data_IF_295853672920
#
_entry.id   IF_295853672920
#
_cell.length_a   1.000
_cell.length_b   1.000
_cell.length_c   1.000
_cell.angle_alpha   90.00
_cell.angle_beta   90.00
_cell.angle_gamma   90.00
#
_symmetry.space_group_name_H-M   'P 1'
#
loop_
_entity.id
_entity.type
_entity.pdbx_description
1 polymer ?
#
# COMPACT_ATOMS: atom_id res chain seq x y z
N UNK A 1 -54.07 1.29 -39.66
CA UNK A 1 -54.59 0.38 -41.07
C UNK A 1 -54.35 -0.85 -40.72
N UNK A 2 -55.74 -1.96 -41.11
CA UNK A 2 -55.48 -3.21 -41.15
C UNK A 2 -57.36 -3.81 -40.53
N UNK A 3 -57.25 -4.28 -41.39
CA UNK A 3 -58.71 -4.75 -42.09
C UNK A 3 -59.20 -6.03 -41.18
N UNK A 4 -60.35 -5.37 -40.84
CA UNK A 4 -61.23 -6.24 -40.15
C UNK A 4 -62.45 -7.08 -41.45
N UNK A 5 -61.43 -8.54 -41.26
CA UNK A 5 -61.87 -9.99 -42.43
C UNK A 5 -63.52 -9.62 -41.40
N UNK A 6 -64.75 -9.79 -42.01
CA UNK A 6 -66.17 -10.11 -41.14
C UNK A 6 -66.08 -11.60 -42.11
N UNK A 7 -65.86 -12.71 -41.15
CA UNK A 7 -66.32 -13.98 -41.64
C UNK A 7 -67.32 -14.15 -41.24
N UNK A 8 -68.98 -14.26 -42.09
CA UNK A 8 -70.33 -14.62 -41.88
C UNK A 8 -70.17 -16.17 -42.46
N UNK A 9 -69.70 -16.58 -41.51
CA UNK A 9 -69.99 -18.29 -41.16
C UNK A 9 -71.89 -18.66 -40.80
N UNK A 10 -72.33 -19.00 -41.92
CA UNK A 10 -73.60 -19.33 -41.77
C UNK A 10 -73.53 -20.87 -41.29
N UNK A 11 -73.90 -20.73 -39.63
CA UNK A 11 -73.87 -22.26 -39.15
C UNK A 11 -74.94 -22.41 -38.78
N UNK A 12 -75.61 -22.95 -39.95
CA UNK A 12 -77.04 -23.77 -39.76
C UNK A 12 -76.81 -24.76 -38.36
N UNK A 13 -77.66 -25.33 -37.38
CA UNK A 13 -77.86 -25.75 -35.72
C UNK A 13 -77.90 -27.20 -36.31
N UNK A 14 -76.81 -27.63 -36.61
CA UNK A 14 -76.92 -29.45 -36.87
C UNK A 14 -76.93 -30.17 -35.30
N UNK A 15 -78.57 -30.22 -35.56
CA UNK A 15 -78.75 -31.23 -34.06
C UNK A 15 -77.88 -32.28 -33.60
N UNK A 16 -77.36 -32.05 -32.55
CA UNK A 16 -75.96 -33.38 -31.87
C UNK A 16 -76.71 -34.54 -32.41
N UNK A 17 -75.91 -35.39 -32.89
CA UNK A 17 -76.08 -36.42 -32.88
C UNK A 17 -76.41 -37.20 -31.56
N UNK A 18 -77.35 -37.96 -31.46
CA UNK A 18 -78.08 -38.75 -30.17
C UNK A 18 -77.06 -39.41 -28.96
N UNK A 19 -75.98 -40.01 -29.95
CA UNK A 19 -74.49 -40.42 -28.98
C UNK A 19 -74.29 -39.47 -28.55
N UNK A 20 -73.91 -38.16 -28.57
CA UNK A 20 -73.23 -37.12 -28.71
C UNK A 20 -74.24 -36.66 -27.08
N UNK A 21 -75.57 -36.67 -27.34
CA UNK A 21 -76.29 -36.11 -26.15
C UNK A 21 -76.65 -36.83 -24.58
N UNK A 22 -76.22 -38.25 -24.78
CA UNK A 22 -76.12 -39.53 -24.50
C UNK A 22 -74.68 -39.01 -23.62
N UNK A 23 -73.97 -39.29 -24.33
CA UNK A 23 -72.46 -38.71 -23.62
C UNK A 23 -72.35 -37.86 -22.27
N UNK A 24 -72.84 -36.40 -23.04
CA UNK A 24 -72.95 -35.56 -21.97
C UNK A 24 -73.42 -35.45 -20.91
N UNK A 25 -74.77 -36.24 -20.52
CA UNK A 25 -75.54 -36.58 -19.76
C UNK A 25 -75.10 -37.47 -19.02
N UNK A 26 -74.27 -38.15 -19.37
CA UNK A 26 -73.22 -39.36 -18.65
C UNK A 26 -72.36 -38.69 -18.11
N UNK A 27 -71.56 -38.21 -18.47
CA UNK A 27 -70.77 -36.74 -17.82
C UNK A 27 -70.90 -35.94 -16.85
N UNK A 28 -72.35 -35.79 -17.25
CA UNK A 28 -73.03 -34.76 -16.21
C UNK A 28 -73.26 -35.69 -14.74
N UNK A 29 -73.78 -36.61 -15.30
CA UNK A 29 -73.93 -37.21 -14.01
C UNK A 29 -72.88 -38.07 -13.33
N UNK A 30 -71.23 -38.00 -13.89
CA UNK A 30 -69.83 -38.52 -12.97
C UNK A 30 -69.76 -37.67 -12.41
N UNK A 31 -70.74 -36.27 -12.63
CA UNK A 31 -69.63 -34.83 -11.48
C UNK A 31 -71.03 -34.69 -10.71
N UNK A 32 -70.42 -35.35 -9.68
CA UNK A 32 -71.21 -34.42 -8.90
C UNK A 32 -71.50 -32.78 -8.44
N UNK A 33 -72.18 -31.95 -7.72
CA UNK A 33 -72.67 -30.65 -7.78
C UNK A 33 -71.12 -30.12 -7.28
N UNK A 34 -70.81 -31.06 -6.17
CA UNK A 34 -69.69 -30.75 -4.85
C UNK A 34 -68.43 -31.17 -5.87
N UNK A 35 -68.25 -31.20 -6.59
CA UNK A 35 -67.01 -31.65 -7.31
C UNK A 35 -66.70 -29.77 -8.05
N UNK A 36 -67.90 -29.36 -8.75
CA UNK A 36 -67.92 -28.20 -9.39
C UNK A 36 -67.30 -27.19 -8.39
N UNK A 37 -68.07 -26.93 -7.28
CA UNK A 37 -67.82 -26.14 -5.74
C UNK A 37 -66.58 -26.22 -5.97
N UNK A 38 -65.86 -27.46 -5.36
CA UNK A 38 -64.49 -27.06 -5.06
C UNK A 38 -63.72 -26.91 -6.32
N UNK A 39 -64.00 -27.27 -7.53
CA UNK A 39 -62.81 -26.46 -8.72
C UNK A 39 -63.29 -25.04 -8.15
N UNK A 40 -64.24 -24.27 -7.81
CA UNK A 40 -64.56 -22.74 -8.35
C UNK A 40 -63.97 -22.30 -6.94
N UNK A 41 -64.09 -23.11 -5.83
CA UNK A 41 -63.26 -22.77 -4.33
C UNK A 41 -61.70 -22.87 -4.62
N UNK A 42 -61.36 -24.30 -5.54
CA UNK A 42 -59.85 -24.17 -5.78
C UNK A 42 -59.34 -22.69 -6.68
N UNK A 43 -60.35 -22.64 -7.79
CA UNK A 43 -59.67 -21.29 -8.61
C UNK A 43 -59.75 -20.22 -8.03
N UNK A 44 -60.93 -19.94 -6.91
CA UNK A 44 -60.83 -18.43 -6.43
C UNK A 44 -59.80 -18.58 -5.55
N UNK A 45 -58.85 -19.56 -4.59
CA UNK A 45 -57.79 -19.43 -3.70
C UNK A 45 -56.85 -19.07 -4.39
N UNK A 46 -56.56 -19.98 -5.60
CA UNK A 46 -55.59 -19.91 -6.46
C UNK A 46 -55.08 -18.31 -7.10
N UNK A 47 -56.31 -17.92 -7.41
CA UNK A 47 -56.27 -15.89 -8.06
C UNK A 47 -56.10 -15.06 -6.95
N UNK A 48 -56.71 -15.66 -5.42
CA UNK A 48 -56.40 -14.49 -4.31
C UNK A 48 -54.87 -14.82 -4.18
N UNK A 49 -53.87 -15.91 -4.26
CA UNK A 49 -52.61 -15.93 -3.84
C UNK A 49 -51.79 -15.57 -5.13
N UNK A 50 -52.28 -15.71 -6.36
CA UNK A 50 -51.67 -14.94 -7.26
C UNK A 50 -51.62 -13.36 -7.07
N UNK A 51 -52.56 -12.41 -6.91
CA UNK A 51 -53.05 -11.41 -6.67
C UNK A 51 -52.39 -11.18 -5.01
N UNK A 52 -52.43 -11.65 -4.30
CA UNK A 52 -51.24 -11.02 -3.24
C UNK A 52 -49.30 -11.44 -3.77
N UNK A 53 -49.37 -12.42 -4.00
CA UNK A 53 -48.18 -12.50 -4.80
C UNK A 53 -47.52 -11.64 -5.76
N UNK A 54 -48.24 -11.31 -6.75
CA UNK A 54 -48.34 -9.58 -7.69
C UNK A 54 -48.06 -8.33 -7.16
N UNK A 55 -48.85 -8.40 -5.94
CA UNK A 55 -48.40 -7.42 -4.54
C UNK A 55 -47.02 -7.36 -3.81
N UNK A 56 -47.25 -8.21 -3.50
CA UNK A 56 -45.87 -8.44 -3.37
C UNK A 56 -44.77 -7.78 -3.92
N UNK A 57 -44.43 -8.51 -5.39
CA UNK A 57 -43.76 -8.49 -6.42
C UNK A 57 -43.85 -6.94 -6.39
N UNK A 58 -44.80 -6.25 -6.58
CA UNK A 58 -44.65 -4.96 -6.78
C UNK A 58 -44.62 -3.78 -5.63
N UNK A 59 -44.17 -3.96 -4.50
CA UNK A 59 -43.72 -3.88 -3.29
C UNK A 59 -42.16 -3.33 -3.68
N UNK A 60 -41.83 -5.15 -3.09
CA UNK A 60 -39.96 -5.28 -3.63
C UNK A 60 -39.39 -4.42 -4.96
N UNK A 61 -40.52 -4.45 -6.42
CA UNK A 61 -40.01 -3.43 -7.01
C UNK A 61 -39.48 -2.01 -6.61
N UNK A 62 -40.60 -1.69 -5.43
CA UNK A 62 -40.49 -0.22 -5.44
C UNK A 62 -39.56 0.22 -4.66
N UNK A 63 -39.18 -0.56 -3.70
CA UNK A 63 -38.09 -0.77 -2.85
C UNK A 63 -36.97 -0.69 -3.64
N UNK A 64 -36.56 -1.76 -4.64
CA UNK A 64 -35.62 -1.85 -5.58
C UNK A 64 -35.40 -0.16 -6.15
N UNK A 65 -36.26 0.48 -6.61
CA UNK A 65 -36.54 1.13 -7.51
C UNK A 65 -35.68 2.67 -6.30
N UNK A 66 -36.47 2.68 -5.91
CA UNK A 66 -35.87 3.63 -4.35
C UNK A 66 -34.68 3.31 -3.83
N UNK A 67 -34.10 2.27 -3.90
CA UNK A 67 -32.38 2.37 -3.61
C UNK A 67 -31.84 2.77 -4.73
N UNK A 68 -32.20 1.97 -5.72
CA UNK A 68 -31.63 2.57 -7.18
C UNK A 68 -30.84 3.71 -7.83
N UNK A 69 -32.76 4.53 -6.90
CA UNK A 69 -32.40 6.30 -7.31
C UNK A 69 -31.03 6.64 -5.87
N UNK A 70 -30.92 5.80 -5.04
CA UNK A 70 -30.54 6.08 -3.76
C UNK A 70 -28.25 6.11 -4.14
N UNK A 71 -28.19 4.79 -4.51
CA UNK A 71 -27.45 4.11 -5.05
C UNK A 71 -26.80 5.34 -6.46
N UNK A 72 -27.71 5.75 -7.20
CA UNK A 72 -26.79 6.57 -8.12
C UNK A 72 -26.91 7.98 -7.80
N UNK A 73 -27.35 8.56 -6.64
CA UNK A 73 -27.34 9.53 -5.77
C UNK A 73 -25.30 9.27 -5.34
N UNK A 74 -24.99 8.34 -4.80
CA UNK A 74 -23.88 8.11 -4.03
C UNK A 74 -22.80 8.21 -5.33
N UNK A 75 -23.10 7.59 -6.40
CA UNK A 75 -22.19 7.51 -8.01
C UNK A 75 -21.67 8.75 -7.83
N UNK A 76 -23.06 9.37 -8.59
CA UNK A 76 -22.13 10.83 -9.20
C UNK A 76 -21.90 11.82 -7.79
N UNK A 77 -22.25 11.70 -6.71
CA UNK A 77 -21.28 12.02 -5.61
C UNK A 77 -19.69 11.49 -5.50
N UNK A 78 -19.67 10.14 -6.01
CA UNK A 78 -18.61 9.41 -5.66
C UNK A 78 -17.54 10.00 -7.21
N UNK A 79 -18.38 10.29 -8.19
CA UNK A 79 -17.44 10.97 -9.11
C UNK A 79 -17.01 12.50 -9.35
N UNK A 80 -17.95 13.44 -8.89
CA UNK A 80 -17.51 14.76 -8.64
C UNK A 80 -16.54 14.68 -7.50
N UNK A 81 -16.30 13.94 -6.87
CA UNK A 81 -14.85 13.64 -5.82
C UNK A 81 -13.83 13.39 -6.87
N UNK A 82 -13.72 12.04 -7.10
CA UNK A 82 -12.90 11.96 -8.29
C UNK A 82 -12.24 12.87 -9.01
N UNK A 83 -13.32 13.96 -9.82
CA UNK A 83 -12.53 14.88 -10.77
C UNK A 83 -12.23 15.75 -10.10
N UNK A 84 -12.62 16.24 -8.34
CA UNK A 84 -11.98 17.04 -7.50
C UNK A 84 -10.49 16.55 -7.68
N UNK A 85 -10.26 15.58 -7.18
CA UNK A 85 -8.91 14.75 -6.81
C UNK A 85 -7.80 14.62 -8.26
N UNK A 86 -8.52 14.31 -9.13
CA UNK A 86 -7.65 14.63 -10.17
C UNK A 86 -7.65 15.91 -10.67
N UNK A 87 -7.97 16.94 -10.53
CA UNK A 87 -7.32 18.21 -10.78
C UNK A 87 -6.84 18.92 -9.52
N UNK A 88 -6.52 18.77 -8.18
CA UNK A 88 -5.79 18.50 -7.42
C UNK A 88 -4.52 18.06 -7.67
N UNK A 89 -4.32 16.60 -8.31
CA UNK A 89 -3.22 15.68 -8.51
C UNK A 89 -2.39 16.70 -9.59
N UNK A 90 -3.27 16.98 -10.65
CA UNK A 90 -2.87 17.89 -11.88
C UNK A 90 -2.05 18.89 -11.29
N UNK A 91 -2.58 19.84 -10.45
CA UNK A 91 -1.74 20.87 -9.72
C UNK A 91 -0.66 20.22 -8.96
N UNK A 92 -0.59 19.54 -8.30
CA UNK A 92 0.42 19.10 -7.25
C UNK A 92 2.05 18.51 -8.05
N UNK A 93 1.70 17.58 -9.35
CA UNK A 93 2.39 17.60 -10.70
C UNK A 93 2.82 18.49 -11.45
N UNK A 94 2.15 19.92 -11.58
CA UNK A 94 2.74 20.97 -12.48
C UNK A 94 3.51 21.58 -11.08
N UNK A 95 3.49 21.99 -10.05
CA UNK A 95 4.64 22.48 -8.88
C UNK A 95 5.44 21.68 -8.59
N UNK A 96 5.15 19.92 -8.49
CA UNK A 96 6.83 19.25 -8.18
C UNK A 96 7.79 19.74 -9.47
N UNK A 97 7.25 19.75 -11.00
CA UNK A 97 7.44 19.62 -12.31
C UNK A 97 8.61 21.22 -12.10
N UNK A 98 7.88 22.33 -11.39
CA UNK A 98 8.99 23.54 -11.24
C UNK A 98 9.89 23.31 -10.31
N UNK A 99 9.87 22.67 -8.99
CA UNK A 99 10.76 22.25 -8.18
C UNK A 99 11.83 21.61 -8.85
N UNK A 100 11.14 20.58 -9.56
CA UNK A 100 12.42 19.95 -10.45
C UNK A 100 13.41 20.73 -11.12
N UNK A 101 12.79 21.67 -12.20
CA UNK A 101 13.13 22.60 -13.12
C UNK A 101 14.26 23.66 -12.04
N UNK A 102 13.87 23.97 -11.29
CA UNK A 102 14.65 25.00 -9.53
C UNK A 102 15.55 23.85 -9.12
N UNK A 103 15.84 22.65 -9.29
CA UNK A 103 16.76 22.19 -8.59
C UNK A 103 17.67 21.65 -9.27
N UNK A 104 17.32 21.91 -10.72
CA UNK A 104 18.35 21.30 -11.87
C UNK A 104 18.73 22.17 -11.89
N UNK A 105 18.26 24.10 -11.82
CA UNK A 105 18.90 25.45 -11.99
C UNK A 105 20.11 25.32 -11.03
N UNK A 106 19.74 25.06 -9.63
CA UNK A 106 21.15 25.07 -8.66
C UNK A 106 21.99 23.93 -8.75
N UNK A 107 21.72 22.91 -9.16
CA UNK A 107 22.91 22.12 -9.31
C UNK A 107 23.86 22.20 -10.40
N UNK A 108 23.06 23.27 -12.02
CA UNK A 108 23.99 23.84 -12.44
C UNK A 108 24.81 25.31 -12.23
N UNK A 109 24.73 25.67 -11.34
CA UNK A 109 25.19 26.78 -10.12
C UNK A 109 25.98 26.56 -9.39
N UNK A 110 25.80 25.22 -8.77
CA UNK A 110 26.52 24.86 -7.57
C UNK A 110 27.75 23.60 -8.52
N UNK A 111 27.47 23.36 -9.81
CA UNK A 111 28.99 22.95 -10.49
C UNK A 111 29.72 23.80 -10.91
N UNK A 112 28.75 25.07 -11.41
CA UNK A 112 29.58 26.28 -11.94
C UNK A 112 30.75 26.93 -10.89
N UNK A 113 30.40 27.03 -9.61
CA UNK A 113 31.05 27.56 -8.47
C UNK A 113 32.12 26.52 -7.98
N UNK A 114 31.71 25.02 -7.82
CA UNK A 114 33.07 24.28 -7.52
C UNK A 114 34.21 24.06 -8.72
N UNK A 115 33.76 24.62 -10.45
CA UNK A 115 35.05 24.84 -10.89
C UNK A 115 35.66 26.04 -10.84
N UNK A 116 34.83 27.38 -10.42
CA UNK A 116 35.40 28.22 -10.06
C UNK A 116 36.09 28.30 -8.60
N UNK A 117 35.89 27.20 -7.73
CA UNK A 117 37.02 26.88 -6.63
C UNK A 117 37.78 26.57 -6.81
N UNK A 118 37.83 25.44 -7.64
CA UNK A 118 39.21 24.41 -8.26
C UNK A 118 40.31 25.32 -8.76
N UNK A 119 39.85 26.27 -9.41
CA UNK A 119 40.41 27.37 -10.42
C UNK A 119 41.10 28.03 -9.27
N UNK A 120 40.90 28.79 -8.53
CA UNK A 120 41.09 29.42 -7.40
C UNK A 120 42.00 28.60 -6.22
N UNK A 121 41.85 27.74 -6.77
CA UNK A 121 42.93 26.50 -5.52
C UNK A 121 44.16 26.39 -6.11
N UNK A 122 44.11 26.40 -7.56
CA UNK A 122 45.08 25.67 -8.84
C UNK A 122 46.23 27.35 -8.59
N UNK A 123 45.30 28.21 -8.40
CA UNK A 123 45.68 29.37 -8.79
C UNK A 123 46.80 29.84 -7.29
N UNK A 124 46.40 29.28 -6.25
CA UNK A 124 46.76 29.55 -4.57
C UNK A 124 48.22 28.41 -4.71
N UNK A 125 48.01 27.62 -5.50
CA UNK A 125 48.88 26.44 -5.14
C UNK A 125 50.41 26.97 -6.30
N UNK A 126 50.13 27.61 -7.86
CA UNK A 126 50.77 28.04 -8.07
C UNK A 126 51.54 29.70 -7.20
N UNK A 127 51.02 30.25 -6.57
CA UNK A 127 51.55 30.97 -5.92
C UNK A 127 52.43 31.02 -4.72
N UNK A 128 52.09 29.87 -3.86
CA UNK A 128 52.93 28.86 -3.17
C UNK A 128 54.13 28.28 -3.63
N UNK A 129 53.89 27.42 -4.15
CA UNK A 129 55.16 27.87 -5.39
C UNK A 129 56.28 28.40 -5.46
N UNK A 130 56.02 29.51 -6.27
CA UNK A 130 56.25 30.90 -6.16
C UNK A 130 57.38 31.33 -4.95
N UNK A 131 56.21 31.14 -3.66
CA UNK A 131 56.73 31.14 -2.83
C UNK A 131 57.85 30.87 -2.13
N UNK A 132 57.58 29.29 -2.37
CA UNK A 132 58.63 28.46 -1.93
C UNK A 132 59.99 28.95 -2.71
N UNK A 133 60.05 29.08 -3.67
CA UNK A 133 61.19 29.83 -4.74
C UNK A 133 62.53 30.68 -3.94
N UNK A 134 61.03 31.62 -4.03
CA UNK A 134 61.76 32.35 -3.26
C UNK A 134 62.32 32.37 -1.79
N UNK A 135 61.93 31.35 -1.20
CA UNK A 135 62.30 31.52 -0.09
C UNK A 135 63.66 30.23 0.14
N UNK A 136 64.01 29.71 -1.20
CA UNK A 136 65.18 29.09 -1.49
C UNK A 136 66.25 29.67 -1.49
N UNK A 137 65.35 31.16 -2.95
CA UNK A 137 66.52 32.40 -3.29
C UNK A 137 67.30 33.42 -2.10
N UNK A 138 66.39 33.80 -0.75
CA UNK A 138 66.72 34.50 0.43
C UNK A 138 67.77 33.42 0.93
N UNK A 139 67.30 32.13 1.58
CA UNK A 139 68.53 31.37 2.10
C UNK A 139 69.57 30.71 1.47
N UNK A 140 69.66 31.19 0.09
CA UNK A 140 70.82 30.96 -0.64
C UNK A 140 71.87 32.15 -0.46
N UNK A 141 70.85 33.50 -0.40
CA UNK A 141 71.48 35.01 -0.37
C UNK A 141 72.47 35.43 1.12
N UNK A 142 71.70 34.66 1.91
CA UNK A 142 71.97 34.58 3.15
C UNK A 142 73.44 33.39 3.54
N UNK A 143 73.63 32.86 3.09
CA UNK A 143 74.79 32.26 3.14
C UNK A 143 76.15 32.33 2.61
N UNK A 144 75.52 33.84 1.47
CA UNK A 144 76.80 34.13 0.38
C UNK A 144 76.87 34.80 1.47
N UNK A 145 76.55 35.72 2.04
CA UNK A 145 76.13 36.78 2.98
C UNK A 145 77.46 36.90 4.23
N UNK A 146 76.67 35.46 5.21
CA UNK A 146 77.60 35.11 5.87
C UNK A 146 79.17 34.91 5.62
N UNK A 147 79.09 34.18 3.95
CA UNK A 147 80.48 33.62 3.70
C UNK A 147 81.28 35.14 3.49
N UNK A 148 80.86 36.31 2.94
CA UNK A 148 81.79 37.58 2.49
C UNK A 148 82.11 38.30 4.00
N UNK A 149 81.04 38.14 5.13
CA UNK A 149 81.68 38.70 6.15
C UNK A 149 82.34 38.19 7.18
N UNK A 150 82.80 36.50 6.72
CA UNK A 150 83.92 35.59 7.28
C UNK A 150 85.23 35.81 6.90
N UNK A 151 85.45 36.43 5.40
CA UNK A 151 86.43 36.96 4.64
C UNK A 151 87.35 38.03 5.26
N UNK A 152 86.02 39.49 5.42
CA UNK A 152 86.54 40.14 6.16
C UNK A 152 87.27 40.46 7.60
N UNK A 153 86.90 39.52 8.45
CA UNK A 153 87.47 39.22 9.61
C UNK A 153 89.13 39.26 9.57
N UNK A 154 89.54 38.45 8.33
CA UNK A 154 90.69 37.98 7.78
C UNK A 154 91.93 39.08 7.35
N UNK A 155 91.41 40.33 7.33
CA UNK A 155 92.31 41.31 6.77
C UNK A 155 93.40 41.67 8.26
N UNK A 156 94.58 41.87 7.83
CA UNK A 156 95.30 41.96 9.09
C UNK A 156 95.54 43.72 9.33
N UNK A 157 95.54 43.81 10.81
CA UNK A 157 95.59 45.12 11.16
C UNK A 157 96.70 45.40 10.83
N UNK A 158 96.73 46.66 10.15
CA UNK A 158 97.85 47.88 10.11
C UNK A 158 97.01 49.23 10.61
N UNK A 159 97.67 49.51 11.81
CA UNK A 159 97.09 51.01 12.41
C UNK A 159 97.78 52.12 11.83
N UNK A 160 96.72 53.27 11.29
CA UNK A 160 97.17 54.82 11.19
C UNK A 160 95.85 55.49 11.57
N UNK A 161 95.79 56.30 12.72
CA UNK A 161 95.42 57.24 13.26
C UNK A 161 94.74 58.41 12.51
N UNK A 162 93.60 58.84 12.31
CA UNK A 162 92.84 60.36 11.83
C UNK A 162 91.23 60.48 12.39
N UNK A 163 91.80 61.38 13.28
CA UNK A 163 90.44 62.04 13.92
C UNK A 163 89.28 62.98 12.75
N UNK A 164 88.11 62.95 13.92
CA UNK A 164 87.29 64.19 13.31
C UNK A 164 86.43 64.17 11.82
N UNK A 165 85.06 63.52 12.28
CA UNK A 165 84.09 65.02 12.25
C UNK A 165 82.43 63.97 11.80
N UNK A 166 81.74 64.52 13.36
CA UNK A 166 80.38 64.39 13.26
C UNK A 166 79.41 64.24 12.02
N UNK A 167 78.64 63.50 11.38
CA UNK A 167 77.74 63.51 10.66
C UNK A 167 76.25 63.82 11.24
N UNK A 168 75.62 64.71 10.57
CA UNK A 168 74.16 65.02 10.93
C UNK A 168 73.02 63.73 11.05
N UNK A 169 72.11 64.19 11.89
CA UNK A 169 71.32 63.18 12.09
C UNK A 169 70.36 63.00 10.33
N UNK A 170 69.62 61.20 10.54
CA UNK A 170 69.19 61.30 9.48
C UNK A 170 67.75 61.14 9.05
N UNK A 171 66.81 62.03 8.37
CA UNK A 171 65.95 62.54 8.00
C UNK A 171 64.80 61.44 7.62
N UNK A 172 63.78 61.14 8.07
CA UNK A 172 62.50 61.06 8.26
C UNK A 172 62.31 59.34 8.03
N UNK A 173 62.50 59.07 9.42
CA UNK A 173 61.54 57.79 9.57
C UNK A 173 59.90 57.90 9.18
N UNK A 174 59.67 57.62 7.92
CA UNK A 174 57.98 57.71 7.93
C UNK A 174 57.63 56.08 7.92
N UNK A 175 56.72 56.51 9.19
CA UNK A 175 55.99 55.64 10.10
C UNK A 175 55.47 55.03 8.79
N UNK A 176 56.33 53.15 8.94
CA UNK A 176 55.46 52.37 8.82
C UNK A 176 54.44 51.60 9.28
N UNK A 177 53.02 52.00 8.72
CA UNK A 177 51.91 51.57 9.71
C UNK A 177 51.59 50.05 9.58
N UNK A 178 51.86 49.94 10.89
CA UNK A 178 51.44 48.45 11.25
C UNK A 178 50.17 47.52 10.91
N UNK A 179 50.88 46.37 9.79
CA UNK A 179 50.18 45.66 9.20
C UNK A 179 48.80 45.27 10.22
N UNK A 180 48.96 44.64 11.69
CA UNK A 180 48.32 44.22 12.68
C UNK A 180 47.22 44.89 13.23
N UNK A 181 47.14 46.59 12.47
CA UNK A 181 45.54 47.36 12.71
C UNK A 181 44.71 46.40 12.15
N UNK A 182 43.26 46.27 13.23
CA UNK A 182 41.96 45.83 12.74
C UNK A 182 41.83 46.45 11.94
N UNK A 183 41.13 46.27 10.73
CA UNK A 183 41.07 47.35 9.79
C UNK A 183 39.41 47.71 10.50
N UNK A 184 38.96 48.61 10.86
CA UNK A 184 37.63 49.43 11.02
C UNK A 184 36.73 48.20 9.88
N UNK A 185 35.75 47.48 10.39
CA UNK A 185 34.82 47.31 9.02
C UNK A 185 34.23 48.52 8.35
N UNK A 186 34.85 48.37 6.95
CA UNK A 186 33.87 48.99 6.25
C UNK A 186 32.65 47.66 6.40
N UNK A 187 31.39 48.78 6.73
CA UNK A 187 29.97 47.63 6.57
C UNK A 187 30.06 46.74 5.28
N UNK A 188 30.46 46.13 5.12
CA UNK A 188 29.95 45.20 3.79
C UNK A 188 28.13 44.82 4.45
N UNK A 189 27.25 45.72 4.21
CA UNK A 189 26.42 45.97 4.10
C UNK A 189 25.67 44.04 3.79
N UNK A 190 25.70 43.68 5.43
CA UNK A 190 24.94 42.17 5.86
C UNK A 190 23.85 42.49 4.86
N UNK A 191 23.31 41.69 4.28
CA UNK A 191 21.90 41.11 3.56
C UNK A 191 21.14 41.30 4.70
N UNK A 192 20.48 42.39 4.81
CA UNK A 192 19.10 42.42 5.66
C UNK A 192 18.84 41.47 5.70
N UNK A 193 18.35 40.74 7.21
CA UNK A 193 17.87 39.75 7.77
C UNK A 193 16.69 40.00 7.45
N UNK A 194 15.99 39.68 6.87
CA UNK A 194 14.18 39.99 6.11
C UNK A 194 13.84 39.15 7.55
N UNK A 195 13.44 40.46 8.32
CA UNK A 195 12.37 39.77 9.41
C UNK A 195 11.13 39.71 8.55
N UNK A 196 11.12 38.19 8.90
CA UNK A 196 9.80 37.62 8.13
C UNK A 196 8.85 38.16 9.55
N UNK A 197 7.68 39.04 9.14
CA UNK A 197 6.63 39.48 9.78
C UNK A 197 5.55 38.36 9.92
N UNK A 198 5.64 37.64 10.43
CA UNK A 198 4.57 36.32 10.81
C UNK A 198 3.02 37.11 10.88
N UNK A 199 3.07 38.28 10.13
CA UNK A 199 1.80 38.90 10.53
C UNK A 199 0.94 38.58 9.29
N UNK A 200 0.50 37.21 8.81
CA UNK A 200 -0.70 36.67 7.73
C UNK A 200 -1.75 35.78 8.90
N UNK A 201 -1.96 37.05 10.16
CA UNK A 201 -3.45 36.80 10.68
C UNK A 201 -4.36 37.37 9.99
N UNK A 202 -5.51 36.97 9.20
CA UNK A 202 -7.07 37.29 8.84
C UNK A 202 -6.82 38.64 8.02
N UNK A 203 -7.63 38.03 6.88
CA UNK A 203 -8.67 38.73 6.07
C UNK A 203 -9.42 37.95 5.91
N UNK A 204 -10.46 38.12 6.20
CA UNK A 204 -12.10 37.87 5.96
C UNK A 204 -11.92 37.72 4.84
N UNK A 205 -12.36 36.46 3.84
CA UNK A 205 -13.52 36.33 2.78
C UNK A 205 -15.31 36.41 3.64
N UNK A 206 -15.50 37.48 3.77
CA UNK A 206 -17.11 37.71 3.55
C UNK A 206 -17.68 37.17 2.07
N UNK A 207 -18.20 36.15 2.06
CA UNK A 207 -19.35 36.11 0.61
C UNK A 207 -19.65 34.67 -0.14
N UNK A 208 -20.84 34.53 -0.08
CA UNK A 208 -21.98 34.62 0.08
C UNK A 208 -23.27 34.14 0.95
N UNK A 209 -24.13 34.22 1.79
CA UNK A 209 -25.19 33.68 2.45
C UNK A 209 -26.52 34.06 1.66
N UNK A 210 -26.70 33.72 0.69
CA UNK A 210 -27.83 34.45 -0.34
C UNK A 210 -29.15 33.69 0.06
N UNK A 211 -29.79 33.62 0.60
CA UNK A 211 -31.11 33.56 1.21
C UNK A 211 -32.27 33.01 0.52
N UNK A 212 -32.49 32.04 1.12
CA UNK A 212 -33.79 31.21 0.47
C UNK A 212 -34.71 31.69 1.70
N UNK A 213 -35.36 32.47 2.31
CA UNK A 213 -36.63 32.49 2.88
C UNK A 213 -37.67 32.34 2.44
N UNK A 214 -38.06 31.02 2.54
CA UNK A 214 -39.57 30.56 2.36
C UNK A 214 -40.09 30.16 3.75
N UNK A 215 -41.16 31.35 4.07
CA UNK A 215 -41.95 31.05 5.34
C UNK A 215 -42.80 30.24 4.70
N UNK A 216 -43.08 29.12 5.59
CA UNK A 216 -44.31 28.40 5.84
C UNK A 216 -44.47 28.26 6.85
N UNK A 217 -45.59 29.08 7.32
CA UNK A 217 -46.44 28.80 8.84
C UNK A 217 -46.80 27.50 8.99
N UNK A 218 -47.37 27.11 10.13
CA UNK A 218 -48.14 25.64 10.67
C UNK A 218 -47.48 24.54 10.32
N UNK A 219 -47.25 23.64 11.58
CA UNK A 219 -48.72 23.73 13.02
C UNK A 219 -47.64 22.87 13.86
N UNK A 220 -47.71 23.39 14.87
CA UNK A 220 -47.66 22.53 16.35
C UNK A 220 -48.61 21.09 16.35
N UNK A 221 -47.51 20.32 16.42
CA UNK A 221 -48.72 19.34 17.10
C UNK A 221 -47.74 18.32 17.99
N UNK A 222 -47.84 18.46 19.36
CA UNK A 222 -47.45 17.92 21.00
C UNK A 222 -48.02 16.37 20.14
N UNK A 223 -46.87 15.70 20.12
CA UNK A 223 -47.04 14.16 21.38
C UNK A 223 -46.05 13.61 21.80
N UNK A 224 -46.42 13.80 23.24
CA UNK A 224 -46.23 12.64 23.73
C UNK A 224 -44.31 11.78 23.83
N UNK A 225 -43.68 11.89 25.31
CA UNK A 225 -42.94 10.77 25.46
C UNK A 225 -43.38 9.59 25.70
N UNK A 226 -42.52 8.75 25.19
CA UNK A 226 -43.07 7.67 25.38
C UNK A 226 -41.40 7.11 25.79
N UNK A 227 -41.23 6.38 26.63
CA UNK A 227 -40.34 5.06 27.00
C UNK A 227 -40.15 4.74 26.63
N UNK A 228 -39.08 3.99 26.44
CA UNK A 228 -39.11 2.51 25.38
C UNK A 228 -37.80 1.87 25.53
N UNK A 229 -38.08 1.08 27.21
CA UNK A 229 -36.98 -0.07 27.22
C UNK A 229 -37.08 -1.14 26.24
N UNK A 230 -36.08 -1.15 25.30
CA UNK A 230 -35.99 -2.37 24.66
C UNK A 230 -33.99 -2.54 24.61
N UNK A 231 -33.54 -2.70 25.67
CA UNK A 231 -32.46 -3.45 25.67
C UNK A 231 -33.22 -5.02 26.09
N UNK A 232 -32.93 -5.39 24.53
CA UNK A 232 -33.62 -6.81 24.59
C UNK A 232 -32.75 -7.59 24.18
N UNK A 233 -32.41 -8.47 25.04
CA UNK A 233 -32.20 -9.69 24.44
C UNK A 233 -31.15 -10.42 23.54
N UNK A 234 -29.76 -10.23 22.97
CA UNK A 234 -29.29 -10.71 22.34
C UNK A 234 -29.15 -12.55 23.00
N UNK A 235 -30.12 -12.96 22.57
CA UNK A 235 -29.94 -14.58 23.13
C UNK A 235 -28.49 -15.52 22.56
N UNK A 236 -27.96 -15.73 23.35
CA UNK A 236 -26.58 -16.53 22.92
C UNK A 236 -27.23 -17.86 23.30
N UNK A 237 -27.24 -18.27 21.55
CA UNK A 237 -27.45 -19.54 21.30
C UNK A 237 -26.69 -20.39 21.64
N UNK A 238 -26.84 -21.45 22.77
CA UNK A 238 -26.04 -22.10 23.93
C UNK A 238 -25.59 -23.52 22.61
N UNK A 239 -24.76 -23.43 21.71
CA UNK A 239 -24.66 -24.96 20.64
C UNK A 239 -24.21 -25.79 22.35
N UNK A 240 -25.26 -26.74 22.31
CA UNK A 240 -25.22 -28.00 23.23
C UNK A 240 -23.54 -28.64 22.85
N UNK A 241 -23.28 -28.87 23.72
CA UNK A 241 -21.59 -29.28 24.14
C UNK A 241 -22.36 -31.24 23.29
N UNK A 242 -21.85 -31.47 22.52
CA UNK A 242 -22.15 -33.15 22.14
C UNK A 242 -20.17 -33.50 22.62
N UNK A 243 -20.75 -34.32 24.14
CA UNK A 243 -19.67 -35.02 24.55
C UNK A 243 -19.27 -36.41 23.70
N UNK A 244 -17.94 -36.82 23.45
CA UNK A 244 -17.63 -37.79 22.51
C UNK A 244 -16.79 -38.52 23.51
N UNK A 245 -17.00 -39.88 24.25
CA UNK A 245 -16.55 -40.42 24.96
C UNK A 245 -16.52 -41.84 25.00
N UNK A 246 -15.69 -42.35 24.77
CA UNK A 246 -15.50 -43.80 25.21
C UNK A 246 -16.83 -44.43 24.32
N UNK A 247 -15.41 -45.74 23.65
CA UNK A 247 -15.96 -46.93 23.68
C UNK A 247 -16.32 -47.95 22.96
N UNK A 248 -16.47 -48.53 22.01
CA UNK A 248 -16.60 -50.30 22.30
C UNK A 248 -16.13 -50.51 21.11
N UNK A 249 -15.31 -52.06 20.89
CA UNK A 249 -14.91 -53.18 20.08
C UNK A 249 -15.80 -53.69 18.82
N UNK A 250 -15.48 -53.96 17.97
CA UNK A 250 -15.70 -54.82 17.01
C UNK A 250 -14.64 -55.74 16.10
N UNK A 251 -14.54 -56.84 16.31
CA UNK A 251 -13.52 -57.91 15.58
C UNK A 251 -13.54 -58.39 14.80
N UNK A 252 -12.88 -58.44 13.48
CA UNK A 252 -13.37 -59.61 12.40
C UNK A 252 -13.60 -59.24 11.02
N UNK A 253 -12.83 -59.33 9.88
CA UNK A 253 -12.74 -59.95 9.06
C UNK A 253 -12.68 -59.69 7.46
N UNK A 254 -11.49 -59.56 7.01
CA UNK A 254 -10.36 -60.16 5.99
C UNK A 254 -11.50 -61.15 5.04
N UNK A 255 -11.47 -59.99 4.05
CA UNK A 255 -12.05 -60.63 2.40
C UNK A 255 -11.26 -60.06 1.53
N UNK A 256 -10.15 -61.22 0.84
CA UNK A 256 -9.43 -61.01 0.06
C UNK A 256 -10.14 -60.94 -1.67
N UNK A 257 -9.89 -60.31 -2.23
CA UNK A 257 -11.03 -60.18 -3.85
C UNK A 257 -9.79 -59.84 -4.35
N UNK A 258 -9.57 -60.83 -5.20
CA UNK A 258 -8.66 -60.80 -6.64
C UNK A 258 -9.79 -60.75 -7.91
N UNK A 259 -9.20 -59.29 -8.29
CA UNK A 259 -9.67 -58.91 -9.51
C UNK A 259 -8.51 -59.32 -10.80
N UNK A 260 -8.49 -60.31 -11.56
CA UNK A 260 -7.25 -59.88 -13.04
C UNK A 260 -7.50 -59.29 -14.25
N UNK A 261 -6.85 -59.26 -14.82
CA UNK A 261 -6.31 -59.02 -16.28
C UNK A 261 -6.58 -57.90 -16.72
N UNK A 262 -6.08 -56.56 -17.32
CA UNK A 262 -5.65 -57.07 -18.70
C UNK A 262 -4.92 -56.27 -19.23
N UNK A 263 -3.50 -56.78 -19.91
CA UNK A 263 -2.81 -55.99 -20.67
C UNK A 263 -3.30 -55.38 -21.50
N UNK A 264 -2.23 -53.75 -22.14
CA UNK A 264 -2.37 -53.34 -23.53
C UNK A 264 -0.73 -52.54 -23.27
N UNK A 265 0.21 -52.99 -24.56
CA UNK A 265 1.53 -52.77 -24.55
C UNK A 265 1.65 -51.78 -25.35
N UNK A 266 2.57 -50.93 -24.53
CA UNK A 266 3.31 -49.56 -25.60
C UNK A 266 4.71 -49.57 -25.36
N UNK A 267 5.42 -50.52 -26.56
CA UNK A 267 6.91 -50.83 -26.00
C UNK A 267 7.79 -48.82 -25.76
N UNK A 268 8.73 -48.19 -25.18
CA UNK A 268 9.55 -47.15 -25.12
C UNK A 268 11.04 -48.19 -24.44
N UNK A 269 11.70 -47.86 -25.27
CA UNK A 269 13.49 -48.55 -24.55
C UNK A 269 13.63 -47.34 -23.79
N UNK A 270 15.11 -47.71 -23.20
CA UNK A 270 16.46 -47.30 -23.01
C UNK A 270 16.02 -46.45 -21.26
N UNK A 271 16.41 -46.92 -20.32
CA UNK A 271 17.57 -46.35 -19.85
C UNK A 271 17.72 -47.45 -18.48
N UNK A 272 18.77 -48.25 -18.19
CA UNK A 272 19.55 -49.22 -16.84
C UNK A 272 20.32 -48.02 -16.46
N UNK A 273 20.59 -47.15 -15.34
CA UNK A 273 21.64 -47.35 -14.97
C UNK A 273 20.68 -46.77 -13.36
N UNK A 274 21.58 -47.83 -11.85
CA UNK A 274 22.34 -47.23 -11.33
C UNK A 274 21.86 -46.65 -10.01
N UNK A 275 21.06 -48.28 -9.52
CA UNK A 275 21.58 -47.62 -7.56
C UNK A 275 22.75 -46.86 -7.24
N UNK A 276 22.10 -45.73 -5.94
CA UNK A 276 22.53 -45.10 -5.24
C UNK A 276 21.95 -44.59 -3.95
N UNK A 277 22.26 -45.20 -2.95
CA UNK A 277 21.94 -44.54 -2.01
C UNK A 277 20.89 -43.45 -1.11
N UNK A 278 19.92 -43.72 -0.71
CA UNK A 278 18.86 -42.53 -0.05
C UNK A 278 18.90 -42.88 1.32
N UNK A 279 18.90 -42.00 1.30
CA UNK A 279 19.38 -41.81 3.12
C UNK A 279 19.68 -40.53 3.83
N UNK A 280 20.56 -39.85 3.11
CA UNK A 280 21.08 -38.50 3.46
C UNK A 280 20.13 -37.07 3.06
N UNK A 281 19.19 -36.93 2.73
CA UNK A 281 18.40 -36.18 2.24
C UNK A 281 17.82 -34.89 3.38
N UNK A 282 17.57 -35.80 4.41
CA UNK A 282 17.05 -35.14 6.00
C UNK A 282 17.99 -34.49 6.79
N UNK A 283 19.50 -34.49 6.88
CA UNK A 283 19.95 -34.28 7.74
C UNK A 283 20.56 -32.87 6.66
N UNK A 284 20.43 -33.08 5.63
CA UNK A 284 21.04 -31.72 4.36
C UNK A 284 20.46 -30.67 4.71
N UNK A 285 18.78 -30.91 5.49
CA UNK A 285 17.59 -29.46 5.16
C UNK A 285 17.77 -28.86 6.89
N UNK A 286 18.24 -30.04 7.82
CA UNK A 286 18.38 -29.23 9.51
C UNK A 286 19.72 -28.83 9.67
N UNK A 287 20.39 -28.32 8.28
CA UNK A 287 22.19 -27.75 8.83
C UNK A 287 21.45 -26.84 7.94
N UNK A 288 20.98 -26.21 7.22
CA UNK A 288 20.08 -24.92 6.55
C UNK A 288 19.59 -24.34 7.74
N UNK A 289 18.82 -24.66 8.30
CA UNK A 289 18.01 -23.87 9.53
C UNK A 289 18.85 -23.25 10.62
N UNK A 290 20.12 -23.83 10.97
CA UNK A 290 20.91 -23.03 12.01
C UNK A 290 21.96 -22.29 11.23
N UNK A 291 21.74 -21.51 10.04
CA UNK A 291 22.22 -20.70 9.76
C UNK A 291 21.29 -19.46 9.31
N UNK A 292 20.36 -19.53 9.79
CA UNK A 292 19.10 -18.67 9.21
C UNK A 292 18.65 -17.53 10.89
N UNK A 293 19.48 -18.51 11.69
CA UNK A 293 19.53 -17.14 13.36
C UNK A 293 20.03 -16.24 13.10
N UNK A 294 20.40 -15.61 11.99
CA UNK A 294 21.36 -14.41 11.88
C UNK A 294 20.86 -13.50 10.99
N UNK A 295 19.96 -13.70 9.97
CA UNK A 295 19.89 -13.64 8.60
C UNK A 295 19.37 -12.32 8.05
N UNK A 296 18.61 -11.65 8.99
CA UNK A 296 18.07 -10.27 8.62
C UNK A 296 18.73 -9.16 10.03
N UNK A 297 19.75 -8.53 10.01
CA UNK A 297 19.74 -7.34 10.78
C UNK A 297 19.06 -6.45 11.01
N UNK A 298 18.25 -5.74 9.64
CA UNK A 298 17.33 -4.74 9.67
C UNK A 298 15.83 -5.46 9.05
N UNK A 299 14.64 -4.54 9.05
CA UNK A 299 13.45 -4.42 8.42
C UNK A 299 13.74 -5.01 6.89
N UNK A 300 14.41 -4.18 6.65
CA UNK A 300 14.60 -3.78 5.58
C UNK A 300 15.03 -4.76 4.49
N UNK A 301 16.01 -5.87 5.17
CA UNK A 301 16.99 -6.73 4.73
C UNK A 301 15.81 -7.93 4.72
N UNK A 302 14.92 -8.21 5.56
CA UNK A 302 13.74 -9.27 5.45
C UNK A 302 12.86 -8.91 4.35
N UNK A 303 12.23 -8.02 4.01
CA UNK A 303 11.36 -6.99 3.45
C UNK A 303 11.86 -7.89 1.56
N UNK A 304 13.30 -7.05 1.55
CA UNK A 304 13.54 -7.51 0.08
C UNK A 304 14.03 -8.83 -0.22
N UNK A 305 14.03 -10.09 0.68
CA UNK A 305 14.10 -11.36 0.63
C UNK A 305 12.37 -11.51 0.73
N UNK A 306 11.77 -11.48 0.72
CA UNK A 306 10.37 -11.53 0.76
C UNK A 306 9.78 -11.00 -1.22
N UNK A 307 10.57 -10.20 -1.27
CA UNK A 307 10.48 -9.97 -2.63
C UNK A 307 11.42 -10.95 -3.43
N UNK A 308 12.02 -11.77 -3.01
CA UNK A 308 12.59 -13.04 -3.99
C UNK A 308 12.39 -14.32 -3.87
N UNK A 309 11.59 -14.61 -2.76
CA UNK A 309 11.08 -15.99 -2.04
C UNK A 309 9.63 -16.02 -1.67
N UNK A 310 9.14 -16.86 -2.48
CA UNK A 310 7.51 -17.02 -2.26
C UNK A 310 7.54 -17.94 -0.97
N UNK A 311 8.44 -18.86 -0.64
CA UNK A 311 7.87 -19.95 -0.01
C UNK A 311 8.00 -19.06 1.50
N UNK A 312 9.30 -18.16 1.70
CA UNK A 312 9.52 -17.40 2.63
C UNK A 312 8.63 -16.66 3.16
N UNK A 313 7.88 -15.93 1.78
CA UNK A 313 6.71 -15.26 2.33
C UNK A 313 5.12 -15.85 2.86
N UNK A 314 5.22 -17.12 2.08
CA UNK A 314 4.11 -18.15 2.33
C UNK A 314 4.51 -18.56 4.06
N UNK A 315 5.75 -18.94 4.78
CA UNK A 315 6.13 -19.28 5.68
C UNK A 315 5.73 -18.22 6.95
N UNK A 316 5.88 -16.90 6.51
CA UNK A 316 6.00 -15.60 7.52
C UNK A 316 4.53 -15.52 7.53
N UNK A 317 3.30 -15.46 6.03
CA UNK A 317 2.01 -15.32 6.87
C UNK A 317 1.54 -16.58 7.85
N UNK A 318 2.36 -17.91 7.22
CA UNK A 318 1.69 -18.97 8.68
C UNK A 318 1.93 -18.56 9.92
N UNK A 319 3.30 -17.89 9.85
CA UNK A 319 3.71 -17.88 11.61
C UNK A 319 3.09 -16.59 12.16
N UNK A 320 2.38 -15.96 11.21
CA UNK A 320 1.96 -14.20 11.69
C UNK A 320 0.46 -14.93 11.95
N UNK A 321 -0.11 -15.61 11.28
CA UNK A 321 -1.63 -16.74 11.72
C UNK A 321 -1.72 -17.28 13.28
N UNK A 322 -0.35 -18.02 12.99
CA UNK A 322 -0.37 -18.99 14.56
C UNK A 322 0.16 -18.33 15.87
N UNK A 323 0.40 -16.51 15.55
CA UNK A 323 0.74 -15.67 17.12
C UNK A 323 -0.46 -15.16 17.08
N UNK A 324 -1.06 -14.56 15.89
CA UNK A 324 -2.65 -14.21 16.55
C UNK A 324 -3.79 -15.26 16.90
N UNK A 325 -3.61 -16.27 16.25
CA UNK A 325 -4.29 -17.63 17.00
C UNK A 325 -4.07 -18.05 18.73
N UNK A 326 -2.58 -17.13 18.84
CA UNK A 326 -2.47 -18.09 20.59
C UNK A 326 -2.16 -17.23 21.23
N UNK A 327 -2.46 -15.54 21.12
CA UNK A 327 -2.38 -14.79 22.00
C UNK A 327 -3.93 -13.81 22.13
N UNK A 328 -5.33 -14.73 21.25
CA UNK A 328 -6.40 -14.75 21.50
C UNK A 328 -6.78 -12.91 21.20
N UNK A 329 -5.99 -12.40 20.38
CA UNK A 329 -6.30 -11.33 20.54
C UNK A 329 -7.06 -11.32 18.67
N UNK A 330 -8.12 -11.38 18.42
CA UNK A 330 -9.07 -11.44 17.55
C UNK A 330 -9.36 -10.19 16.80
N UNK A 331 -7.88 -8.74 16.44
CA UNK A 331 -8.21 -7.95 15.99
C UNK A 331 -7.10 -7.49 15.00
N UNK A 332 -6.30 -8.10 14.46
CA UNK A 332 -5.39 -7.89 13.59
C UNK A 332 -6.46 -8.75 12.09
N UNK A 333 -6.74 -9.88 11.90
CA UNK A 333 -7.47 -10.84 11.37
C UNK A 333 -8.91 -10.17 11.20
N UNK A 334 -9.37 -8.93 11.62
CA UNK A 334 -10.34 -8.53 10.78
C UNK A 334 -10.88 -7.74 9.82
N UNK A 335 -9.22 -7.21 9.32
CA UNK A 335 -8.90 -6.33 7.83
C UNK A 335 -8.78 -7.08 6.84
N UNK A 336 -9.09 -8.61 6.99
CA UNK A 336 -8.59 -9.62 5.65
C UNK A 336 -10.13 -10.70 6.02
N UNK A 337 -10.32 -11.21 5.03
CA UNK A 337 -11.12 -11.99 4.74
C UNK A 337 -10.42 -13.30 5.40
N UNK A 338 -10.19 -13.64 6.99
CA UNK A 338 -9.87 -14.36 7.30
C UNK A 338 -9.53 -16.09 7.37
N UNK A 339 -11.20 -16.32 6.43
CA UNK A 339 -11.00 -17.02 5.82
C UNK A 339 -9.77 -17.71 4.57
N UNK A 340 -9.47 -16.34 3.73
CA UNK A 340 -8.52 -16.70 2.99
C UNK A 340 -6.99 -16.54 3.45
N UNK A 341 -6.21 -16.17 4.63
CA UNK A 341 -5.14 -16.55 5.28
C UNK A 341 -5.37 -17.89 5.87
N UNK A 342 -6.14 -18.26 6.11
CA UNK A 342 -6.38 -19.55 6.85
C UNK A 342 -6.36 -20.31 5.49
N UNK A 343 -6.81 -19.78 4.59
CA UNK A 343 -6.70 -20.85 3.46
C UNK A 343 -5.39 -21.15 3.20
N UNK A 344 -4.59 -19.83 2.53
CA UNK A 344 -3.58 -20.20 2.13
C UNK A 344 -2.56 -20.86 3.33
N UNK A 345 -2.45 -20.44 4.59
CA UNK A 345 -1.91 -21.40 5.67
C UNK A 345 -2.08 -22.62 5.72
N UNK A 346 -3.00 -23.64 5.01
CA UNK A 346 -3.27 -24.67 5.13
C UNK A 346 -2.94 -25.70 3.73
N UNK A 347 -2.14 -24.63 2.34
CA UNK A 347 -1.35 -24.90 1.23
C UNK A 347 -0.48 -25.35 1.79
N UNK A 348 0.13 -26.67 1.44
CA UNK A 348 1.46 -27.07 2.34
C UNK A 348 2.56 -26.59 1.13
N UNK A 349 2.48 -26.42 -0.27
CA UNK A 349 3.65 -26.08 -1.17
C UNK A 349 2.87 -24.85 -1.97
N UNK A 350 4.45 -24.04 -2.41
CA UNK A 350 3.91 -22.44 -3.11
C UNK A 350 3.63 -23.45 -5.02
N UNK A 351 3.93 -24.36 -5.26
CA UNK A 351 3.59 -24.56 -6.63
C UNK A 351 1.73 -25.03 -6.63
N UNK A 352 1.35 -25.12 -5.59
CA UNK A 352 -0.46 -25.11 -5.14
C UNK A 352 -1.17 -23.89 -5.73
N UNK A 353 -0.33 -22.46 -5.16
CA UNK A 353 -1.10 -21.17 -5.41
C UNK A 353 -1.14 -20.95 -6.26
N UNK A 354 -1.92 -19.78 -6.54
CA UNK A 354 -2.06 -19.12 -8.01
C UNK A 354 -1.51 -17.97 -8.24
N UNK A 355 -0.90 -17.70 -9.24
CA UNK A 355 0.23 -16.30 -9.39
C UNK A 355 -0.43 -14.89 -8.69
N UNK A 356 -1.76 -14.73 -8.58
CA UNK A 356 -2.84 -13.94 -7.90
C UNK A 356 -2.51 -14.30 -6.25
N UNK A 357 -2.49 -15.42 -5.94
CA UNK A 357 -2.06 -15.67 -4.29
C UNK A 357 -1.14 -15.38 -4.16
N UNK A 358 -0.13 -15.76 -4.37
CA UNK A 358 1.19 -15.41 -4.27
C UNK A 358 1.47 -13.90 -4.23
N UNK A 359 0.77 -13.22 -5.47
CA UNK A 359 1.22 -11.70 -5.45
C UNK A 359 0.47 -11.18 -4.37
N UNK A 360 -0.31 -11.18 -3.62
CA UNK A 360 -1.03 -11.29 -2.66
C UNK A 360 -0.05 -11.64 -0.98
N UNK A 361 -0.04 -12.93 -1.31
CA UNK A 361 1.33 -13.07 -0.47
C UNK A 361 2.16 -12.43 -0.13
N UNK A 362 2.98 -12.42 -1.19
CA UNK A 362 4.03 -11.04 -0.92
C UNK A 362 3.84 -9.59 -0.15
N UNK A 363 2.39 -8.96 -0.80
CA UNK A 363 1.96 -7.73 -0.37
C UNK A 363 1.72 -7.56 0.84
N UNK A 364 1.05 -9.19 1.02
CA UNK A 364 0.76 -8.95 2.87
C UNK A 364 2.08 -9.02 3.76
N UNK A 365 3.25 -9.97 3.50
CA UNK A 365 4.10 -9.40 4.35
C UNK A 365 5.06 -8.76 4.04
N UNK A 366 4.94 -7.64 2.65
CA UNK A 366 5.30 -6.61 2.96
C UNK A 366 4.32 -5.57 4.27
N UNK A 367 3.32 -5.63 3.25
CA UNK A 367 1.90 -4.90 4.29
C UNK A 367 2.51 -5.65 6.50
N UNK A 368 2.74 -6.47 6.69
CA UNK A 368 3.07 -6.57 7.69
C UNK A 368 4.23 -7.37 7.90
N UNK A 369 5.39 -6.70 7.47
CA UNK A 369 6.99 -6.60 7.65
C UNK A 369 7.19 -6.18 9.48
N UNK A 370 6.50 -5.12 9.94
CA UNK A 370 7.08 -4.64 11.14
C UNK A 370 6.63 -5.91 12.27
N UNK A 371 5.34 -6.55 12.13
CA UNK A 371 5.36 -7.40 13.06
C UNK A 371 5.92 -9.14 12.70
N UNK A 372 6.18 -9.14 11.87
CA UNK A 372 6.83 -10.07 11.22
C UNK A 372 8.19 -10.43 11.43
N UNK A 373 8.73 -9.19 11.83
CA UNK A 373 10.28 -8.98 12.27
C UNK A 373 10.67 -8.64 13.54
N UNK A 374 8.96 -8.40 14.52
CA UNK A 374 9.07 -8.69 15.83
C UNK A 374 9.12 -10.00 16.32
N UNK A 375 8.28 -10.91 15.29
CA UNK A 375 8.45 -12.34 15.74
C UNK A 375 9.56 -13.06 15.62
N UNK A 376 10.34 -12.54 14.32
CA UNK A 376 11.63 -12.78 14.24
C UNK A 376 12.46 -12.81 15.35
N UNK A 377 12.82 -11.39 15.65
CA UNK A 377 13.44 -11.01 17.19
C UNK A 377 13.30 -11.74 18.06
N UNK A 378 11.78 -12.34 18.54
CA UNK A 378 11.49 -12.75 19.91
C UNK A 378 11.71 -13.85 19.96
N UNK A 379 12.51 -14.49 18.81
CA UNK A 379 12.85 -16.18 18.20
C UNK A 379 11.29 -16.93 18.53
N UNK A 380 10.52 -16.67 18.46
CA UNK A 380 9.09 -17.65 18.95
C UNK A 380 8.46 -18.37 17.84
N UNK A 381 8.80 -18.31 16.63
CA UNK A 381 8.41 -18.70 15.57
C UNK A 381 9.31 -18.84 14.45
N UNK A 382 10.64 -19.52 14.29
CA UNK A 382 11.43 -19.62 12.93
C UNK A 382 10.75 -19.76 11.66
N UNK A 383 10.37 -18.66 10.67
CA UNK A 383 9.83 -18.62 9.13
C UNK A 383 10.48 -20.07 8.88
#
# INVERSE_FOLDING_TARGET
MGSEAKTTLDQSPETPSPAVTDLITELKTCFSSIDFQNVANLLMNREQDLLHKTHVLENEKDEILKENKKLKGLLKKKDAKIESLEKETKKLNEFSKKKDEKIESLEKENDGLKEELNKKQTEIGNYEKVHLDYGVRVLSLEKINKELLALEVKKPKNVVVAEGSKPPPPPGFEEILDPNKPKKEKDSKVPEIIEIDDDDDDEDDHGDRDLMKVSSKRKRDETKRGDSDDDKYISILRRKKVSREGTQDHKKDNYDEKIPTRTSHLKSPFCDSSSSDSDNEKDKISAKMDLQKDRWETREDMVKEFGKDDQLCLNAICALHKQDSSQKRVVLVRLFDASRISYLSRKKTVSELSLFDLKQCRQFAMDYSDKLFDIYKEKSDSF
#
